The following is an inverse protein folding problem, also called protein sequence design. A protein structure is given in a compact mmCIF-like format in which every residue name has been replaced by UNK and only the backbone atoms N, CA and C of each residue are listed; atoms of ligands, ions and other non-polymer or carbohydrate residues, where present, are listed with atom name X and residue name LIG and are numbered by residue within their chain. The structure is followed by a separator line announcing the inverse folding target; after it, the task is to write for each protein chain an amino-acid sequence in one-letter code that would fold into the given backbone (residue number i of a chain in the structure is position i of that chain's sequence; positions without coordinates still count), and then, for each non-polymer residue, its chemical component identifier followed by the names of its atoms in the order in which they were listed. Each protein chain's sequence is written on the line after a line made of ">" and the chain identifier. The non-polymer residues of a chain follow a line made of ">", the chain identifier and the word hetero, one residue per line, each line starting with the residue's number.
data_IF_942613654175
#
_entry.id   IF_942613654175
#
_cell.length_a   1.000
_cell.length_b   1.000
_cell.length_c   1.000
_cell.angle_alpha   90.00
_cell.angle_beta   90.00
_cell.angle_gamma   90.00
#
_symmetry.space_group_name_H-M   'P 1'
#
loop_
_entity.id
_entity.type
_entity.pdbx_description
1 polymer ?
#
# COMPACT_ATOMS: atom_id res chain seq x y z
N UNK A 1 4.62 -0.45 -14.49
CA UNK A 1 3.48 -0.85 -13.45
C UNK A 1 2.98 0.08 -12.26
N UNK A 2 1.70 0.34 -11.48
CA UNK A 2 1.64 1.56 -10.91
C UNK A 2 0.82 0.13 -9.35
N UNK A 3 0.92 0.95 -8.29
CA UNK A 3 0.38 0.70 -7.32
C UNK A 3 -0.01 1.72 -6.39
N UNK A 4 -1.66 1.30 -5.97
CA UNK A 4 -1.93 2.30 -5.20
C UNK A 4 -2.08 1.50 -3.54
N UNK A 5 -1.63 2.79 -2.91
CA UNK A 5 -1.66 1.69 -1.57
C UNK A 5 -2.41 3.00 -0.88
N UNK A 6 -3.19 2.22 0.28
CA UNK A 6 -4.24 2.78 1.35
C UNK A 6 -3.41 2.37 2.40
N UNK A 7 -3.51 3.66 3.46
CA UNK A 7 -2.17 3.18 5.14
C UNK A 7 -3.34 3.79 6.00
N UNK A 8 -3.84 3.25 6.83
CA UNK A 8 -4.65 3.81 8.11
C UNK A 8 -3.65 3.74 9.69
N UNK A 9 -4.27 4.69 10.81
CA UNK A 9 -3.47 4.60 11.70
C UNK A 9 -4.21 5.02 12.79
N UNK A 10 -4.56 4.19 13.62
CA UNK A 10 -5.07 4.15 15.07
C UNK A 10 -5.91 4.98 15.62
N UNK A 11 -4.81 6.18 15.32
CA UNK A 11 -5.30 7.85 15.41
C UNK A 11 -6.43 8.24 14.47
N UNK A 12 -6.80 7.61 13.16
CA UNK A 12 -7.94 7.59 12.77
C UNK A 12 -7.10 8.40 11.04
N UNK A 13 -5.90 8.49 11.33
CA UNK A 13 -5.64 9.39 10.04
C UNK A 13 -5.11 8.19 8.94
N UNK A 14 -5.39 8.88 7.84
CA UNK A 14 -5.39 8.13 6.35
C UNK A 14 -4.70 8.42 5.17
N UNK A 15 -3.74 7.49 4.69
CA UNK A 15 -2.50 8.22 3.63
C UNK A 15 -3.31 7.48 2.47
N UNK A 16 -3.20 7.85 1.29
CA UNK A 16 -3.62 7.13 -0.01
C UNK A 16 -2.52 7.82 -1.25
N UNK A 17 -1.50 7.29 -1.80
CA UNK A 17 -0.90 7.01 -2.99
C UNK A 17 -0.33 6.43 -4.08
N UNK A 18 0.14 6.73 -5.14
CA UNK A 18 0.15 5.87 -6.23
C UNK A 18 1.56 5.73 -6.06
N UNK A 19 1.90 4.51 -6.85
CA UNK A 19 3.51 4.16 -6.51
C UNK A 19 3.91 3.43 -7.81
N UNK A 20 5.27 4.03 -8.47
CA UNK A 20 5.92 3.41 -9.33
C UNK A 20 6.55 1.95 -9.35
N UNK A 21 6.80 1.54 -8.01
CA UNK A 21 7.70 0.28 -7.65
C UNK A 21 7.10 0.25 -6.17
N UNK A 22 7.26 -1.27 -6.20
CA UNK A 22 6.94 -1.84 -4.61
C UNK A 22 8.18 -1.78 -3.96
N UNK A 23 8.93 -1.26 -3.94
CA UNK A 23 10.27 -1.09 -3.25
C UNK A 23 10.00 0.79 -2.57
N UNK A 24 9.47 1.54 -3.52
CA UNK A 24 9.08 2.58 -2.48
C UNK A 24 7.63 2.44 -2.01
N UNK A 25 7.13 1.45 -2.35
CA UNK A 25 5.59 1.38 -1.38
C UNK A 25 6.46 1.32 0.02
N UNK A 26 7.12 -0.41 0.26
CA UNK A 26 7.82 -0.52 1.77
C UNK A 26 8.62 0.71 2.25
N UNK A 27 9.56 1.19 1.84
CA UNK A 27 9.86 2.75 2.03
C UNK A 27 8.80 3.57 2.85
N UNK A 28 7.88 3.92 1.93
CA UNK A 28 6.63 5.09 2.31
C UNK A 28 5.83 4.44 3.68
N UNK A 29 5.88 3.19 3.66
CA UNK A 29 4.81 2.48 5.03
C UNK A 29 5.27 2.50 6.14
N UNK A 30 6.93 2.55 5.99
CA UNK A 30 7.61 3.14 7.04
C UNK A 30 7.82 4.48 7.49
N UNK A 31 8.21 5.19 6.37
CA UNK A 31 8.09 6.56 6.97
C UNK A 31 6.44 7.57 7.04
N UNK A 32 5.96 6.79 6.45
CA UNK A 32 4.69 7.53 6.93
C UNK A 32 4.26 6.80 7.92
N UNK A 33 4.74 6.21 8.95
CA UNK A 33 4.41 5.42 10.09
C UNK A 33 5.42 5.99 11.15
N UNK A 34 6.62 5.98 11.09
CA UNK A 34 7.45 6.84 11.44
C UNK A 34 7.01 8.53 12.00
N UNK A 35 6.49 9.40 10.77
CA UNK A 35 5.82 10.32 11.02
C UNK A 35 4.59 10.96 11.72
N UNK A 36 3.88 9.51 11.67
CA UNK A 36 2.91 9.50 12.36
C UNK A 36 2.92 8.88 14.19
N UNK A 37 4.80 8.71 14.66
CA UNK A 37 4.71 8.44 16.10
C UNK A 37 4.69 6.94 16.19
N UNK A 38 4.86 6.03 15.32
CA UNK A 38 4.48 4.55 15.27
C UNK A 38 6.05 4.14 14.90
N UNK A 39 6.73 3.49 15.61
CA UNK A 39 8.06 2.85 15.59
C UNK A 39 7.28 1.23 15.15
N UNK A 40 8.15 1.55 13.49
CA UNK A 40 8.20 -0.10 12.85
C UNK A 40 9.27 -0.61 12.80
N UNK A 41 9.35 -1.74 12.52
CA UNK A 41 10.92 -2.72 12.54
C UNK A 41 10.83 -2.82 11.02
N UNK A 42 11.40 -2.17 9.82
CA UNK A 42 11.28 -2.76 8.72
C UNK A 42 11.12 -4.45 8.67
N UNK A 43 11.52 -5.61 9.30
CA UNK A 43 11.76 -6.51 9.37
C UNK A 43 10.53 -7.13 9.15
N UNK A 44 9.59 -5.99 9.96
CA UNK A 44 7.62 -6.47 10.24
C UNK A 44 6.84 -6.04 8.82
N UNK A 45 7.60 -5.38 7.99
CA UNK A 45 6.91 -5.32 6.46
C UNK A 45 7.08 -6.38 5.92
N UNK A 46 6.13 -7.09 5.28
CA UNK A 46 6.75 -7.83 4.26
C UNK A 46 7.47 -7.45 2.90
N UNK A 47 8.33 -8.26 2.62
CA UNK A 47 9.30 -7.90 1.48
C UNK A 47 8.45 -8.24 0.53
N UNK A 48 9.24 -6.93 -0.37
CA UNK A 48 8.51 -7.25 -2.10
C UNK A 48 8.13 -8.44 -2.70
N UNK A 49 9.18 -9.14 -2.36
CA UNK A 49 9.09 -10.48 -3.12
C UNK A 49 7.53 -11.23 -2.57
N UNK A 50 6.74 -10.81 -1.39
CA UNK A 50 5.79 -11.51 -1.00
C UNK A 50 4.38 -10.35 -1.81
N UNK A 51 4.76 -9.43 -1.69
CA UNK A 51 3.61 -8.56 -2.97
C UNK A 51 3.51 -9.14 -3.99
N UNK A 52 4.91 -9.29 -4.87
CA UNK A 52 4.90 -9.60 -6.12
C UNK A 52 4.30 -11.30 -6.17
N UNK A 53 4.61 -12.24 -5.35
CA UNK A 53 3.74 -13.42 -5.25
C UNK A 53 1.83 -12.83 -4.95
N UNK A 54 1.58 -12.24 -4.19
CA UNK A 54 0.25 -12.28 -4.32
C UNK A 54 -0.09 -11.36 -5.14
N UNK A 55 0.14 -10.54 -6.11
CA UNK A 55 -0.47 -9.87 -7.07
C UNK A 55 -0.39 -10.94 -8.27
N UNK A 56 0.17 -12.16 -8.47
CA UNK A 56 0.17 -13.65 -9.68
C UNK A 56 -1.19 -13.86 -9.45
N UNK A 57 -1.64 -13.63 -8.34
CA UNK A 57 -3.19 -14.67 -8.08
C UNK A 57 -4.59 -13.21 -8.69
N UNK A 58 -3.91 -12.40 -9.08
CA UNK A 58 -4.53 -10.99 -9.55
C UNK A 58 -5.58 -10.46 -8.12
N UNK A 59 -5.28 -10.77 -7.25
CA UNK A 59 -6.04 -10.29 -5.68
C UNK A 59 -5.12 -9.33 -5.15
N UNK A 60 -5.83 -8.04 -4.17
CA UNK A 60 -5.35 -6.85 -3.41
C UNK A 60 -4.66 -7.49 -2.30
N UNK A 61 -3.37 -7.11 -1.76
CA UNK A 61 -2.80 -7.17 -0.87
C UNK A 61 -3.66 -6.67 0.76
N UNK A 62 -3.84 -7.41 1.62
CA UNK A 62 -3.90 -6.56 2.93
C UNK A 62 -2.96 -7.35 4.08
N UNK A 63 -2.89 -6.02 4.74
CA UNK A 63 -1.39 -6.41 6.01
C UNK A 63 -1.76 -5.92 6.96
N UNK A 64 -1.85 -6.27 8.17
CA UNK A 64 -1.94 -5.22 9.68
C UNK A 64 -1.15 -5.53 10.66
N UNK A 65 -0.04 -4.40 10.73
CA UNK A 65 0.70 -4.66 11.93
C UNK A 65 0.70 -4.55 13.29
N UNK A 66 1.38 -4.70 14.24
CA UNK A 66 1.11 -4.80 15.85
C UNK A 66 1.02 -3.81 16.59
N UNK A 67 1.20 -2.55 15.60
CA UNK A 67 1.16 -0.95 16.05
C UNK A 67 -0.32 -0.55 15.77
N UNK A 68 -1.41 -1.85 15.03
CA UNK A 68 -2.35 -1.45 14.47
C UNK A 68 -2.50 -0.55 13.46
N UNK A 69 -1.45 -0.43 12.78
CA UNK A 69 -1.60 0.46 11.55
C UNK A 69 -2.09 -0.98 10.59
N UNK A 70 -2.52 -0.68 9.93
CA UNK A 70 -2.99 -1.72 8.41
C UNK A 70 -3.01 -0.67 7.22
N UNK A 71 -2.44 -2.07 5.97
CA UNK A 71 -2.78 -0.97 5.05
C UNK A 71 -2.86 -2.01 3.82
N UNK A 72 -3.78 -0.92 2.88
CA UNK A 72 -4.32 -1.89 1.50
C UNK A 72 -3.36 -1.82 -0.15
N UNK A 73 -2.49 -2.57 -0.59
CA UNK A 73 -1.98 -2.61 -1.77
C UNK A 73 -2.65 -3.06 -2.77
N UNK A 74 -3.28 -2.47 -4.13
CA UNK A 74 -3.49 -2.72 -5.17
C UNK A 74 -3.02 -2.39 -6.20
N UNK A 75 -2.28 -3.48 -7.22
CA UNK A 75 -1.87 -3.44 -8.52
C UNK A 75 -2.69 -2.64 -9.39
N UNK A 76 -2.05 -1.78 -10.08
CA UNK A 76 -3.04 -1.24 -11.03
C UNK A 76 -2.44 -1.72 -12.85
N UNK A 77 -3.22 -2.59 -12.85
CA UNK A 77 -2.55 -3.18 -14.39
C UNK A 77 -3.90 -2.31 -15.62
N UNK A 78 -3.45 -2.66 -16.84
CA UNK A 78 -4.45 -1.91 -17.92
C UNK A 78 -5.93 -1.80 -17.69
N UNK A 79 -6.09 -3.20 -17.09
CA UNK A 79 -7.85 -3.58 -16.48
C UNK A 79 -8.45 -2.17 -15.53
N UNK A 80 -7.30 -1.56 -14.86
CA UNK A 80 -8.10 -0.61 -13.73
C UNK A 80 -7.71 0.81 -13.88
N UNK A 81 -8.08 0.78 -15.50
CA UNK A 81 -8.87 2.24 -15.66
C UNK A 81 -10.09 2.60 -15.56
N UNK A 82 -10.24 3.23 -14.31
CA UNK A 82 -11.20 4.08 -14.54
C UNK A 82 -11.26 4.79 -15.55
N UNK A 83 -12.10 4.10 -16.53
CA UNK A 83 -12.71 4.93 -17.68
C UNK A 83 -12.96 6.65 -17.01
N UNK A 84 -12.27 7.54 -17.69
CA UNK A 84 -13.02 8.62 -17.64
C UNK A 84 -14.20 8.80 -17.32
N UNK A 85 -15.19 8.86 -16.37
CA UNK A 85 -16.71 9.40 -16.30
C UNK A 85 -16.90 10.91 -17.51
N UNK A 86 -17.02 10.25 -18.40
CA UNK A 86 -17.63 11.39 -19.30
C UNK A 86 -18.90 11.96 -18.32
N UNK A 87 -18.77 13.51 -18.11
CA UNK A 87 -19.74 14.41 -17.58
C UNK A 87 -20.32 14.70 -18.47
N UNK A 88 -21.25 14.38 -19.14
CA UNK A 88 -22.38 14.67 -20.41
C UNK A 88 -23.06 16.48 -19.78
#
# INVERSE_FOLDING_TARGET
>A
MKYLLFISFPNGLMHNALYENLFIVQDSIVQLAEEDGYKIDVDNIPLTSKFEEHFKQNDDFFFELTTGVWFHLQQLSERNHIKPTKWD
#
